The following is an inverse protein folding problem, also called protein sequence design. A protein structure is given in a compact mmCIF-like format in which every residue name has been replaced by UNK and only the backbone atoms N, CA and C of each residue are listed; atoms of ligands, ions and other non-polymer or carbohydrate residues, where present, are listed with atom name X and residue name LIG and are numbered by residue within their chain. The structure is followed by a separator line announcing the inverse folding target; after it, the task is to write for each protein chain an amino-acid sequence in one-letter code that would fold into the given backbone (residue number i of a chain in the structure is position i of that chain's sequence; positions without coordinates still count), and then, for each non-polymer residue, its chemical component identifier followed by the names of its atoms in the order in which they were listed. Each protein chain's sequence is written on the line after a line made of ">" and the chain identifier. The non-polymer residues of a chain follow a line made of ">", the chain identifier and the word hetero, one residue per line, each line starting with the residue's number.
data_IF_670783645287
#
_entry.id   IF_670783645287
#
_cell.length_a   1.000
_cell.length_b   1.000
_cell.length_c   1.000
_cell.angle_alpha   90.00
_cell.angle_beta   90.00
_cell.angle_gamma   90.00
#
_symmetry.space_group_name_H-M   'P 1'
#
loop_
_entity.id
_entity.type
_entity.pdbx_description
1 polymer ?
#
# COMPACT_ATOMS: atom_id res chain seq x y z
N UNK A 1 16.81 -4.35 -3.95
CA UNK A 1 18.03 -5.90 -3.68
C UNK A 1 18.15 -7.07 -4.56
N UNK A 2 19.16 -8.07 -4.62
CA UNK A 2 19.42 -8.52 -5.73
C UNK A 2 19.11 -9.86 -5.07
N UNK A 3 17.96 -10.27 -6.12
CA UNK A 3 17.13 -11.83 -5.30
C UNK A 3 18.34 -12.96 -5.83
N UNK A 4 19.32 -12.66 -7.23
CA UNK A 4 20.30 -13.73 -7.49
C UNK A 4 21.46 -13.95 -5.99
N UNK A 5 21.65 -12.77 -5.67
CA UNK A 5 22.91 -12.76 -4.57
C UNK A 5 22.26 -13.62 -3.42
N UNK A 6 21.19 -12.77 -3.48
CA UNK A 6 20.24 -13.50 -1.72
C UNK A 6 20.39 -15.02 -1.95
N UNK A 7 19.76 -15.66 -3.07
CA UNK A 7 19.68 -17.09 -3.44
C UNK A 7 20.77 -17.59 -2.99
N UNK A 8 22.33 -17.32 -3.76
CA UNK A 8 23.41 -17.54 -2.87
C UNK A 8 24.20 -17.95 -1.75
N UNK A 9 23.91 -16.68 -1.29
CA UNK A 9 23.94 -16.08 0.43
C UNK A 9 23.25 -17.53 1.13
N UNK A 10 21.68 -16.83 1.04
CA UNK A 10 21.04 -17.84 1.70
C UNK A 10 21.54 -19.45 2.76
N UNK A 11 21.95 -20.41 2.00
CA UNK A 11 22.46 -21.25 2.92
C UNK A 11 23.41 -21.05 3.35
N UNK A 12 24.14 -20.10 3.53
CA UNK A 12 25.34 -19.86 4.22
C UNK A 12 24.96 -19.46 6.09
N UNK A 13 23.73 -18.17 5.29
CA UNK A 13 22.87 -17.37 6.24
C UNK A 13 22.57 -17.99 7.48
N UNK A 14 21.79 -19.03 7.20
CA UNK A 14 20.78 -19.64 7.46
C UNK A 14 21.19 -21.31 8.09
N UNK A 15 22.57 -22.25 7.75
CA UNK A 15 23.27 -22.78 8.10
C UNK A 15 23.21 -23.23 9.52
N UNK A 16 23.73 -22.34 10.57
CA UNK A 16 23.71 -22.62 11.67
C UNK A 16 21.94 -22.57 12.50
N UNK A 17 21.44 -22.51 11.78
CA UNK A 17 19.48 -22.20 11.89
C UNK A 17 18.60 -23.10 11.74
N UNK A 18 18.92 -24.07 10.51
CA UNK A 18 18.19 -25.18 10.28
C UNK A 18 18.50 -26.53 10.82
N UNK A 19 17.10 -27.45 11.56
CA UNK A 19 17.70 -28.47 12.38
C UNK A 19 18.33 -29.38 11.26
N UNK A 20 19.22 -30.38 11.65
CA UNK A 20 20.11 -30.77 11.04
C UNK A 20 19.02 -32.41 10.60
N UNK A 21 18.40 -32.83 10.62
CA UNK A 21 17.42 -33.29 9.70
C UNK A 21 16.55 -32.96 8.93
N UNK A 22 16.33 -31.59 8.38
CA UNK A 22 16.00 -31.10 7.72
C UNK A 22 16.73 -30.77 6.36
N UNK A 23 15.92 -31.64 5.30
CA UNK A 23 16.96 -31.52 3.75
C UNK A 23 16.57 -30.31 2.92
N UNK A 24 15.70 -29.25 2.87
CA UNK A 24 15.52 -28.21 2.70
C UNK A 24 14.14 -26.87 3.51
N UNK A 25 14.86 -25.79 2.87
CA UNK A 25 14.20 -24.89 3.80
C UNK A 25 13.18 -23.72 2.51
N UNK A 26 12.53 -22.69 3.15
CA UNK A 26 11.55 -21.76 2.55
C UNK A 26 11.81 -20.88 2.89
N UNK A 27 12.00 -19.63 1.60
CA UNK A 27 11.98 -17.98 2.23
C UNK A 27 11.16 -17.07 1.83
N UNK A 28 10.74 -16.20 1.71
CA UNK A 28 9.92 -15.35 1.05
C UNK A 28 10.83 -13.84 1.18
N UNK A 29 10.78 -12.92 -0.14
CA UNK A 29 11.75 -11.76 0.50
C UNK A 29 10.52 -10.91 -0.11
N UNK A 30 10.83 -10.13 0.81
CA UNK A 30 10.22 -8.57 0.83
C UNK A 30 11.07 -7.41 0.29
N UNK A 31 10.94 -6.87 -0.63
CA UNK A 31 11.84 -6.19 -1.31
C UNK A 31 10.83 -5.04 -1.86
N UNK A 32 11.42 -4.37 -3.12
CA UNK A 32 10.20 -2.95 -3.23
C UNK A 32 9.24 -4.19 -4.53
N UNK A 33 9.26 -4.80 -4.38
CA UNK A 33 8.33 -5.77 -5.59
C UNK A 33 7.40 -6.61 -4.50
N UNK A 34 6.07 -6.12 -5.71
CA UNK A 34 4.82 -7.16 -4.82
C UNK A 34 5.13 -8.50 -4.58
N UNK A 35 4.54 -9.73 -3.55
CA UNK A 35 4.36 -10.79 -3.63
C UNK A 35 3.36 -11.50 -4.51
N UNK A 36 3.98 -12.25 -5.19
CA UNK A 36 2.90 -13.55 -6.22
C UNK A 36 2.59 -14.37 -5.49
N UNK A 37 1.75 -14.59 -5.99
CA UNK A 37 1.00 -15.81 -5.21
C UNK A 37 1.19 -17.21 -6.71
N UNK A 38 0.96 -18.53 -6.05
CA UNK A 38 1.36 -19.40 -6.97
C UNK A 38 0.21 -19.15 -8.23
N UNK A 39 -0.75 -18.50 -8.41
CA UNK A 39 -1.29 -18.37 -9.79
C UNK A 39 -1.09 -16.65 -10.47
N UNK A 40 0.13 -16.41 -9.74
CA UNK A 40 0.89 -14.99 -10.97
C UNK A 40 -0.18 -14.13 -9.97
N UNK A 41 -0.91 -13.92 -9.12
CA UNK A 41 -1.79 -12.41 -8.70
C UNK A 41 -1.17 -12.22 -7.43
N UNK A 42 -0.43 -11.02 -7.32
CA UNK A 42 -0.06 -10.18 -6.18
C UNK A 42 -0.71 -10.39 -5.55
N UNK A 43 0.06 -10.52 -4.06
CA UNK A 43 -0.98 -10.48 -2.91
C UNK A 43 -0.14 -9.91 -1.97
N UNK A 44 -0.75 -9.55 -1.48
CA UNK A 44 -0.64 -8.38 0.29
C UNK A 44 -0.12 -9.01 1.20
N UNK A 45 1.23 -8.74 1.56
CA UNK A 45 1.33 -9.70 2.65
C UNK A 45 1.11 -9.73 4.38
N UNK A 46 1.16 -10.70 4.85
CA UNK A 46 0.45 -10.56 6.19
C UNK A 46 1.93 -10.28 6.67
N UNK A 47 1.13 -9.27 8.12
CA UNK A 47 2.19 -9.41 9.44
C UNK A 47 2.95 -10.52 10.08
N UNK A 48 3.91 -10.51 10.27
CA UNK A 48 5.04 -12.02 11.45
C UNK A 48 5.85 -11.33 12.17
N UNK A 49 6.20 -12.34 13.15
CA UNK A 49 7.10 -12.13 14.38
C UNK A 49 7.98 -13.32 13.96
N UNK A 50 9.03 -13.05 14.24
CA UNK A 50 10.30 -14.22 14.30
C UNK A 50 11.20 -13.44 15.15
N UNK A 51 12.31 -13.84 14.96
CA UNK A 51 14.06 -14.12 15.23
C UNK A 51 15.35 -13.46 14.28
N UNK A 52 15.74 -12.04 14.38
CA UNK A 52 16.60 -11.97 13.53
C UNK A 52 17.88 -12.93 13.59
N UNK A 53 18.22 -13.69 12.51
CA UNK A 53 19.07 -14.39 12.33
C UNK A 53 20.55 -14.23 11.96
N UNK A 54 20.42 -13.04 11.09
CA UNK A 54 21.50 -12.57 10.13
C UNK A 54 20.99 -10.80 10.10
N UNK A 55 22.20 -9.98 10.01
CA UNK A 55 21.46 -8.57 9.76
C UNK A 55 22.99 -7.64 8.85
N UNK A 56 23.07 -7.64 7.51
CA UNK A 56 24.21 -7.26 7.31
C UNK A 56 23.52 -6.19 6.42
N UNK A 57 24.55 -5.73 4.95
CA UNK A 57 24.45 -4.42 3.92
C UNK A 57 23.18 -4.75 3.18
N UNK A 58 23.31 -6.48 2.79
CA UNK A 58 22.15 -7.29 1.81
C UNK A 58 20.90 -7.60 1.91
N UNK A 59 20.80 -7.74 3.54
CA UNK A 59 19.68 -8.47 3.56
C UNK A 59 19.45 -8.52 5.52
N UNK A 60 18.54 -8.68 5.56
CA UNK A 60 18.20 -9.17 7.25
C UNK A 60 17.27 -9.91 6.90
N UNK A 61 17.61 -11.22 7.71
CA UNK A 61 17.11 -12.53 7.66
C UNK A 61 16.24 -12.91 8.97
N UNK A 62 15.09 -13.28 8.48
CA UNK A 62 13.92 -13.57 10.24
C UNK A 62 14.15 -14.73 10.07
N UNK A 63 13.81 -15.32 10.97
CA UNK A 63 13.46 -16.93 11.49
C UNK A 63 12.14 -17.17 11.86
N UNK A 64 10.88 -17.68 10.70
CA UNK A 64 9.66 -17.79 11.03
C UNK A 64 9.28 -18.81 11.75
N UNK A 65 9.79 -20.23 11.22
CA UNK A 65 9.57 -21.71 11.89
C UNK A 65 11.21 -22.14 11.35
N UNK A 66 11.43 -23.52 11.95
CA UNK A 66 12.31 -24.53 12.26
C UNK A 66 12.88 -24.10 10.96
N UNK A 67 12.04 -23.94 8.96
CA UNK A 67 13.22 -24.51 7.99
C UNK A 67 11.68 -23.64 7.35
N UNK A 68 11.43 -22.25 8.03
CA UNK A 68 11.14 -20.86 7.11
C UNK A 68 11.66 -19.81 7.48
N UNK A 69 11.92 -19.09 6.71
CA UNK A 69 12.36 -17.39 6.76
C UNK A 69 11.82 -16.64 6.22
N UNK A 70 12.00 -15.19 6.78
CA UNK A 70 12.10 -14.26 5.96
C UNK A 70 13.47 -13.29 5.63
N UNK A 71 13.06 -13.03 4.34
CA UNK A 71 13.93 -11.96 4.13
C UNK A 71 13.61 -10.53 3.93
N UNK A 72 14.26 -9.52 4.38
CA UNK A 72 14.22 -8.33 4.03
C UNK A 72 14.95 -7.45 3.91
N UNK A 73 14.65 -6.28 2.90
CA UNK A 73 15.51 -5.49 2.11
C UNK A 73 16.02 -4.38 3.24
N UNK A 74 17.22 -4.27 3.49
CA UNK A 74 17.68 -3.69 4.52
C UNK A 74 17.53 -1.83 4.38
N UNK A 75 17.52 -1.61 3.17
CA UNK A 75 17.02 -0.23 2.51
C UNK A 75 15.58 0.18 2.59
N UNK A 76 14.62 -0.67 2.85
CA UNK A 76 13.05 -0.45 3.14
C UNK A 76 12.73 -0.90 4.42
N UNK A 77 13.50 -1.11 5.35
CA UNK A 77 13.51 -1.53 6.81
C UNK A 77 13.37 -0.04 7.68
N UNK A 78 11.96 0.31 8.49
CA UNK A 78 12.14 1.26 9.45
C UNK A 78 13.15 1.60 10.38
N UNK A 79 13.70 0.35 10.88
CA UNK A 79 14.49 -0.02 11.63
C UNK A 79 15.47 -1.00 11.52
N UNK A 80 16.71 -1.29 11.40
CA UNK A 80 17.77 -2.47 11.49
C UNK A 80 17.76 -2.69 12.50
N UNK A 81 16.94 -4.30 13.17
CA UNK A 81 17.54 -4.75 14.73
C UNK A 81 18.42 -5.56 14.34
N UNK A 82 19.15 -5.57 16.04
CA UNK A 82 20.24 -6.26 15.64
C UNK A 82 19.94 -8.19 15.51
N UNK A 83 21.22 -8.68 15.25
CA UNK A 83 21.16 -10.31 15.41
C UNK A 83 20.40 -10.62 16.87
N UNK A 84 19.86 -11.69 16.41
CA UNK A 84 19.50 -12.56 17.88
C UNK A 84 17.70 -11.78 18.20
N UNK A 85 17.40 -10.61 18.35
CA UNK A 85 16.12 -9.97 18.95
C UNK A 85 15.25 -10.67 18.13
N UNK A 86 13.85 -10.58 19.04
CA UNK A 86 12.75 -10.93 18.45
C UNK A 86 11.87 -9.38 17.68
N UNK A 87 11.76 -9.45 16.51
CA UNK A 87 10.74 -8.80 15.66
C UNK A 87 9.71 -8.81 15.54
N UNK A 88 8.85 -7.70 15.26
CA UNK A 88 7.17 -7.80 14.66
C UNK A 88 7.62 -6.94 13.31
N UNK A 89 7.07 -7.84 12.43
CA UNK A 89 7.52 -7.39 11.02
C UNK A 89 6.26 -6.72 10.09
N UNK A 90 5.28 -6.00 9.69
CA UNK A 90 4.70 -5.70 9.29
C UNK A 90 5.18 -4.82 7.76
N UNK A 91 4.93 -5.96 6.85
CA UNK A 91 5.25 -5.66 5.68
C UNK A 91 4.14 -4.70 5.34
N UNK A 92 3.99 -3.91 3.94
CA UNK A 92 2.87 -3.11 3.21
C UNK A 92 1.85 -3.67 2.61
N UNK A 93 0.91 -3.30 3.04
CA UNK A 93 -0.16 -3.88 2.19
C UNK A 93 -1.08 -3.47 2.10
N UNK A 94 -1.81 -3.09 0.53
CA UNK A 94 -3.28 -2.13 0.29
C UNK A 94 -4.18 -2.34 0.98
N UNK A 95 -4.78 -0.97 1.29
CA UNK A 95 -5.69 -0.77 2.42
C UNK A 95 -6.94 0.07 1.69
N UNK A 96 -8.13 0.05 1.87
CA UNK A 96 -9.43 0.28 1.67
C UNK A 96 -9.37 2.57 2.33
N UNK A 97 -9.89 3.48 1.79
CA UNK A 97 -10.24 4.26 3.07
C UNK A 97 -10.97 4.59 4.40
N UNK A 98 -11.48 2.85 4.53
CA UNK A 98 -11.92 2.39 6.07
C UNK A 98 -10.62 2.09 6.71
N UNK A 99 -9.53 2.27 6.41
CA UNK A 99 -8.43 1.58 6.75
C UNK A 99 -8.18 0.06 6.86
N UNK A 100 -9.19 -0.60 6.56
CA UNK A 100 -9.68 -2.29 6.35
C UNK A 100 -8.12 -2.23 5.13
N UNK A 101 -7.68 -3.58 5.17
CA UNK A 101 -6.91 -4.42 4.11
C UNK A 101 -7.61 -4.27 3.05
N UNK A 102 -7.15 -4.40 1.64
CA UNK A 102 -8.29 -4.20 0.01
C UNK A 102 -7.91 -5.88 -0.25
N UNK A 103 -7.74 -7.19 0.78
CA UNK A 103 -8.34 -8.67 0.81
C UNK A 103 -8.80 -8.31 2.44
N UNK A 104 -10.00 -8.00 2.66
CA UNK A 104 -10.72 -7.84 3.82
C UNK A 104 -12.06 -7.95 2.58
N UNK A 105 -13.29 -9.17 3.53
CA UNK A 105 -13.80 -9.21 2.82
C UNK A 105 -15.17 -8.74 3.15
N UNK A 106 -15.97 -8.26 2.33
CA UNK A 106 -17.06 -7.58 1.92
C UNK A 106 -18.16 -8.58 2.93
N UNK A 107 -18.88 -7.89 3.48
CA UNK A 107 -19.96 -9.18 4.42
C UNK A 107 -21.53 -7.99 3.74
N UNK A 108 -22.14 -8.40 3.31
CA UNK A 108 -23.29 -7.74 2.38
C UNK A 108 -24.85 -8.59 3.08
N UNK A 109 -25.53 -8.21 3.45
CA UNK A 109 -26.86 -8.76 3.84
C UNK A 109 -27.74 -8.23 3.01
N UNK A 110 -28.39 -8.89 2.11
CA UNK A 110 -29.50 -9.41 1.15
C UNK A 110 -30.76 -9.58 1.99
N UNK A 111 -32.04 -9.30 0.68
CA UNK A 111 -33.05 -10.31 1.35
C UNK A 111 -33.57 -10.88 0.13
N UNK A 112 -33.83 -12.35 0.09
CA UNK A 112 -34.43 -12.98 -0.94
C UNK A 112 -35.67 -12.34 -1.46
N UNK A 113 -36.33 -13.27 -2.35
CA UNK A 113 -37.55 -13.07 -3.05
C UNK A 113 -38.52 -13.09 -1.80
N UNK A 114 -38.67 -14.12 -1.08
CA UNK A 114 -39.37 -13.92 0.67
C UNK A 114 -39.14 -12.85 0.88
N UNK A 115 -38.19 -12.24 1.02
CA UNK A 115 -37.63 -11.16 2.20
C UNK A 115 -37.04 -11.76 3.46
N UNK A 116 -36.58 -12.77 3.47
CA UNK A 116 -35.88 -13.50 4.45
C UNK A 116 -34.49 -12.81 4.19
N UNK A 117 -34.10 -12.19 5.00
CA UNK A 117 -32.41 -11.62 4.95
C UNK A 117 -31.20 -12.82 5.04
N UNK A 118 -30.20 -12.75 3.97
CA UNK A 118 -29.30 -13.75 4.11
C UNK A 118 -27.72 -12.72 3.43
N UNK A 119 -27.01 -13.32 4.08
CA UNK A 119 -25.82 -12.76 4.30
C UNK A 119 -24.42 -13.09 3.15
N UNK A 120 -24.10 -12.43 2.34
CA UNK A 120 -22.99 -12.73 1.03
C UNK A 120 -21.56 -12.75 1.87
N UNK A 121 -20.74 -13.39 1.76
CA UNK A 121 -19.25 -12.76 1.84
C UNK A 121 -18.63 -13.16 0.50
N UNK A 122 -18.24 -11.77 -0.18
CA UNK A 122 -17.91 -11.65 -0.85
C UNK A 122 -16.18 -10.98 -0.68
N UNK A 123 -14.78 -11.95 -1.54
CA UNK A 123 -13.82 -11.97 -1.54
C UNK A 123 -13.57 -11.85 -2.50
N UNK A 124 -12.41 -10.16 -3.18
CA UNK A 124 -11.67 -10.19 -4.42
C UNK A 124 -10.54 -10.44 -4.33
N UNK A 125 -9.83 -11.17 -4.80
CA UNK A 125 -8.78 -11.81 -4.98
C UNK A 125 -8.10 -11.11 -6.34
N UNK A 126 -6.78 -10.41 -5.81
CA UNK A 126 -6.30 -9.65 -6.94
C UNK A 126 -6.46 -8.30 -6.58
N UNK A 127 -7.39 -7.82 -7.74
CA UNK A 127 -7.57 -6.58 -8.22
C UNK A 127 -8.50 -5.84 -7.12
N UNK A 128 -8.47 -5.58 -5.66
CA UNK A 128 -9.37 -5.08 -4.89
C UNK A 128 -9.37 -3.78 -4.92
N UNK A 129 -9.99 -3.04 -5.56
CA UNK A 129 -9.91 -1.46 -5.84
C UNK A 129 -10.46 -0.74 -4.49
N UNK A 130 -9.95 0.03 -4.26
CA UNK A 130 -10.42 0.99 -2.91
C UNK A 130 -11.23 1.91 -3.74
N UNK A 131 -12.96 2.26 -2.87
CA UNK A 131 -13.33 2.43 -3.57
C UNK A 131 -13.90 3.66 -2.93
N UNK A 132 -13.78 5.05 -3.36
CA UNK A 132 -13.66 6.48 -3.77
C UNK A 132 -15.12 6.71 -2.37
N UNK A 133 -14.81 7.75 -1.08
CA UNK A 133 -15.80 7.64 -0.44
C UNK A 133 -16.98 9.16 -0.65
N UNK A 134 -17.76 8.35 -2.29
CA UNK A 134 -17.78 9.13 -2.98
C UNK A 134 -19.42 8.75 -3.49
N UNK A 135 -20.74 9.59 -3.42
CA UNK A 135 -21.91 8.74 -3.21
C UNK A 135 -21.78 8.55 -5.18
N UNK A 136 -22.91 7.72 -5.80
CA UNK A 136 -23.60 7.42 -6.68
C UNK A 136 -23.37 8.79 -7.81
N UNK A 137 -22.55 8.87 -8.53
CA UNK A 137 -22.68 9.92 -9.50
C UNK A 137 -23.90 10.30 -10.68
N UNK A 138 -24.71 11.48 -10.88
CA UNK A 138 -25.35 11.31 -11.97
C UNK A 138 -24.95 12.12 -13.14
N UNK A 139 -23.66 12.52 -12.84
CA UNK A 139 -22.83 13.25 -14.16
C UNK A 139 -22.28 11.62 -15.20
N UNK A 140 -22.10 11.60 -16.23
CA UNK A 140 -21.35 10.21 -16.53
C UNK A 140 -20.09 10.52 -16.35
N UNK A 141 -19.99 11.50 -16.60
CA UNK A 141 -18.02 11.99 -16.80
C UNK A 141 -17.83 12.10 -15.49
N UNK A 142 -18.04 12.62 -14.28
CA UNK A 142 -17.92 12.29 -12.71
C UNK A 142 -17.40 10.94 -12.72
N UNK A 143 -19.07 9.98 -13.00
CA UNK A 143 -18.64 8.06 -13.37
C UNK A 143 -17.99 7.84 -13.58
N UNK A 144 -16.95 7.90 -15.20
CA UNK A 144 -16.19 8.32 -15.75
C UNK A 144 -14.56 8.53 -15.05
N UNK A 145 -14.57 9.29 -14.81
CA UNK A 145 -13.44 9.63 -13.64
C UNK A 145 -13.32 8.70 -12.17
N UNK A 146 -14.65 8.60 -11.66
CA UNK A 146 -14.38 7.54 -9.89
C UNK A 146 -13.98 6.32 -10.75
N UNK A 147 -14.38 5.64 -12.08
CA UNK A 147 -14.18 4.48 -12.31
C UNK A 147 -12.81 4.61 -13.02
N UNK A 148 -11.98 5.15 -13.08
CA UNK A 148 -10.67 5.76 -14.15
C UNK A 148 -9.86 5.46 -12.59
N UNK A 149 -10.15 6.33 -11.68
CA UNK A 149 -9.46 6.37 -10.26
C UNK A 149 -9.38 5.19 -9.89
N UNK A 150 -10.46 4.23 -9.42
CA UNK A 150 -10.44 2.81 -8.85
C UNK A 150 -9.89 1.85 -9.92
N UNK A 151 -10.20 1.93 -11.09
CA UNK A 151 -9.43 0.94 -11.53
C UNK A 151 -7.99 0.93 -12.10
N UNK A 152 -7.87 2.18 -12.35
CA UNK A 152 -6.70 1.82 -12.96
C UNK A 152 -4.92 1.82 -12.16
N UNK A 153 -4.13 1.16 -12.86
CA UNK A 153 -2.86 0.84 -11.85
C UNK A 153 -2.27 2.22 -11.93
N UNK A 154 -1.45 2.03 -10.38
CA UNK A 154 -0.72 3.05 -10.36
C UNK A 154 0.89 2.93 -11.23
N UNK A 155 1.42 3.60 -10.64
CA UNK A 155 2.59 3.46 -12.36
C UNK A 155 3.69 1.94 -11.66
N UNK A 156 3.87 2.05 -10.39
CA UNK A 156 4.43 0.72 -9.79
C UNK A 156 3.65 -0.81 -10.27
N UNK A 157 2.62 -0.81 -10.57
CA UNK A 157 1.58 -1.65 -10.84
C UNK A 157 1.36 -3.04 -10.40
N UNK A 158 1.24 -2.21 -8.98
CA UNK A 158 0.83 -3.67 -7.51
C UNK A 158 -0.24 -2.59 -7.88
N UNK A 159 -0.42 -1.15 -7.02
CA UNK A 159 -1.42 -0.18 -6.48
C UNK A 159 -2.22 -0.33 -7.77
N UNK A 160 -3.57 0.42 -7.28
CA UNK A 160 -4.40 1.28 -8.00
C UNK A 160 -4.23 2.92 -7.67
N UNK A 161 -5.04 3.91 -8.42
CA UNK A 161 -4.52 5.05 -8.12
C UNK A 161 -5.08 5.54 -6.96
N UNK A 162 -6.19 5.03 -6.44
CA UNK A 162 -6.72 4.74 -5.14
C UNK A 162 -6.01 4.18 -3.89
N UNK A 163 -5.05 3.20 -4.26
CA UNK A 163 -4.41 2.82 -2.84
C UNK A 163 -3.39 3.72 -3.37
N UNK A 164 -2.89 4.36 -4.10
CA UNK A 164 -1.73 5.66 -3.73
C UNK A 164 -2.02 7.12 -3.16
N UNK A 165 -3.69 6.76 -3.19
CA UNK A 165 -4.38 8.00 -2.32
C UNK A 165 -4.45 7.72 -0.81
N UNK A 166 -4.91 6.58 -0.53
CA UNK A 166 -5.19 6.13 0.98
C UNK A 166 -3.50 6.33 1.06
N UNK A 167 -2.79 5.89 0.72
CA UNK A 167 -1.39 6.12 1.31
C UNK A 167 -0.41 7.47 1.78
N UNK A 168 -1.39 8.28 0.61
CA UNK A 168 -0.72 9.92 0.61
C UNK A 168 -1.64 10.25 1.42
N UNK A 169 -2.81 9.30 2.44
CA UNK A 169 -3.16 9.71 3.44
C UNK A 169 -4.66 11.10 2.48
N UNK A 170 -4.90 10.38 1.80
CA UNK A 170 -6.08 11.20 1.34
C UNK A 170 -7.58 10.72 1.91
N UNK A 171 -8.33 12.17 2.35
CA UNK A 171 -9.22 12.68 3.00
C UNK A 171 -10.01 13.21 2.67
N UNK A 172 -11.15 13.90 3.59
CA UNK A 172 -12.08 15.30 3.42
C UNK A 172 -12.30 15.37 2.03
N UNK A 173 -12.87 14.51 1.40
CA UNK A 173 -13.46 14.14 0.07
C UNK A 173 -14.68 15.46 -0.69
N UNK A 174 -14.75 15.83 -1.46
CA UNK A 174 -15.35 16.81 -1.77
C UNK A 174 -15.84 16.52 -3.25
N UNK A 175 -16.81 16.74 -4.75
CA UNK A 175 -16.70 16.37 -5.53
C UNK A 175 -18.05 17.67 -6.14
N UNK A 176 -17.77 17.71 -7.52
CA UNK A 176 -18.85 18.42 -8.16
C UNK A 176 -19.42 17.58 -8.96
N UNK A 177 -20.46 17.35 -9.03
CA UNK A 177 -21.41 16.42 -9.47
C UNK A 177 -22.25 17.08 -10.51
N UNK A 178 -22.20 17.87 -11.91
CA UNK A 178 -22.97 18.84 -12.31
C UNK A 178 -24.17 18.14 -13.21
N UNK A 179 -25.55 18.37 -13.53
CA UNK A 179 -26.27 18.06 -14.85
C UNK A 179 -25.13 18.15 -16.08
N UNK A 180 -25.46 17.39 -16.83
CA UNK A 180 -24.98 17.43 -18.33
C UNK A 180 -25.47 18.60 -19.15
N UNK A 181 -26.02 19.56 -18.79
CA UNK A 181 -26.13 21.08 -19.38
C UNK A 181 -25.36 22.03 -18.69
N UNK A 182 -24.67 21.68 -17.41
CA UNK A 182 -23.87 22.50 -16.75
C UNK A 182 -22.62 22.29 -16.92
N UNK A 183 -21.90 21.33 -17.41
CA UNK A 183 -20.54 20.61 -17.45
C UNK A 183 -19.58 21.12 -17.83
N UNK A 184 -19.68 22.69 -18.78
CA UNK A 184 -19.03 23.69 -18.93
C UNK A 184 -19.09 24.94 -17.89
N UNK A 185 -19.82 25.13 -17.79
CA UNK A 185 -20.08 25.96 -16.01
C UNK A 185 -19.24 25.32 -15.03
N UNK A 186 -19.69 24.17 -14.75
CA UNK A 186 -19.19 23.84 -13.36
C UNK A 186 -18.63 22.58 -13.78
N UNK A 187 -17.55 21.97 -14.25
CA UNK A 187 -16.86 20.79 -14.52
C UNK A 187 -16.94 20.10 -13.89
N UNK A 188 -16.93 18.47 -13.68
CA UNK A 188 -17.05 17.65 -13.04
C UNK A 188 -15.74 17.63 -12.26
N UNK A 189 -15.70 17.32 -10.60
CA UNK A 189 -14.53 17.31 -10.32
C UNK A 189 -14.44 17.29 -8.92
N UNK A 190 -13.30 16.06 -8.67
CA UNK A 190 -13.10 15.33 -7.17
C UNK A 190 -12.05 16.40 -6.91
N UNK A 191 -11.88 16.60 -5.24
CA UNK A 191 -11.13 16.93 -4.27
C UNK A 191 -10.71 16.21 -3.08
N UNK A 192 -9.83 16.51 -2.81
CA UNK A 192 -9.36 15.94 -1.81
C UNK A 192 -7.98 16.25 -1.14
N UNK A 193 -7.76 15.95 0.66
CA UNK A 193 -7.01 16.78 1.19
C UNK A 193 -5.32 15.70 0.95
N UNK A 194 -4.36 15.41 0.75
CA UNK A 194 -3.61 14.79 1.07
C UNK A 194 -2.49 15.33 2.27
N UNK A 195 -1.15 14.46 2.89
CA UNK A 195 -0.34 14.83 4.08
C UNK A 195 1.03 14.34 3.62
N UNK A 196 1.42 14.52 2.63
CA UNK A 196 2.88 13.07 2.32
C UNK A 196 4.21 14.77 1.94
N UNK A 197 5.25 13.91 2.21
CA UNK A 197 6.33 14.78 2.09
C UNK A 197 6.85 15.35 1.17
N UNK A 198 5.87 15.36 -0.07
CA UNK A 198 6.01 16.04 -1.23
C UNK A 198 4.93 17.25 -1.34
N UNK A 199 3.66 17.00 -0.90
CA UNK A 199 2.87 17.62 -0.87
C UNK A 199 1.74 17.45 0.28
N UNK A 200 1.15 18.63 1.05
CA UNK A 200 0.56 18.87 1.96
C UNK A 200 -0.60 19.95 1.54
N UNK A 201 -1.92 19.89 1.30
CA UNK A 201 -2.86 20.23 0.90
C UNK A 201 -4.04 19.94 0.16
N UNK A 202 -4.47 20.61 -0.80
CA UNK A 202 -6.04 19.94 -1.20
C UNK A 202 -5.44 19.99 -2.42
N UNK A 203 -5.56 18.31 -3.04
CA UNK A 203 -5.86 17.89 -4.66
C UNK A 203 -6.98 18.37 -5.22
N UNK A 204 -7.06 18.54 -6.53
CA UNK A 204 -8.57 18.64 -7.43
C UNK A 204 -8.33 17.79 -8.86
N UNK A 205 -8.70 17.33 -8.85
CA UNK A 205 -9.02 16.35 -10.57
C UNK A 205 -10.07 17.01 -10.71
N UNK A 206 -10.44 17.59 -11.89
CA UNK A 206 -10.95 17.97 -12.78
C UNK A 206 -11.45 17.80 -13.96
N UNK A 207 -12.15 17.42 -14.80
CA UNK A 207 -12.62 17.31 -15.97
C UNK A 207 -12.89 18.54 -17.12
N UNK A 208 -11.86 18.65 -18.04
CA UNK A 208 -11.91 19.60 -18.98
C UNK A 208 -12.39 19.35 -20.14
N UNK A 209 -13.99 19.79 -20.43
CA UNK A 209 -14.69 19.54 -21.47
C UNK A 209 -14.19 19.76 -23.01
N UNK A 210 -13.37 21.41 -22.91
CA UNK A 210 -13.05 21.47 -24.32
C UNK A 210 -11.79 21.15 -24.86
N UNK A 211 -11.33 20.50 -23.72
CA UNK A 211 -9.61 19.89 -24.39
C UNK A 211 -9.46 18.03 -23.98
N UNK A 212 -10.87 18.07 -23.52
CA UNK A 212 -10.98 16.41 -23.24
C UNK A 212 -10.03 15.88 -23.00
N UNK A 213 -9.78 16.34 -21.48
CA UNK A 213 -8.57 15.94 -20.53
C UNK A 213 -9.12 16.27 -19.06
N UNK A 214 -8.12 15.92 -18.39
CA UNK A 214 -7.97 15.44 -17.01
C UNK A 214 -7.22 17.45 -16.61
N UNK A 215 -7.26 18.27 -15.91
CA UNK A 215 -6.61 18.98 -15.25
C UNK A 215 -6.08 18.50 -13.14
N UNK A 216 -4.97 18.71 -13.05
CA UNK A 216 -4.84 18.21 -11.38
C UNK A 216 -4.25 19.68 -10.89
N UNK A 217 -5.08 20.30 -10.13
CA UNK A 217 -4.35 22.00 -9.53
C UNK A 217 -4.04 21.20 -7.46
N UNK A 218 -2.88 21.83 -7.04
CA UNK A 218 -2.50 21.67 -5.86
C UNK A 218 -3.12 22.90 -5.35
N UNK A 219 -3.34 22.86 -4.70
CA UNK A 219 -4.05 24.39 -3.65
C UNK A 219 -3.31 24.27 -1.76
N UNK A 220 -2.71 25.27 -1.34
CA UNK A 220 -2.50 25.29 -0.10
C UNK A 220 -3.02 26.26 0.61
N UNK A 221 -3.64 26.34 1.62
CA UNK A 221 -4.38 27.27 2.05
C UNK A 221 -5.25 28.14 1.74
N UNK A 222 -5.81 27.33 0.37
CA UNK A 222 -6.58 27.87 -0.60
C UNK A 222 -6.50 28.39 -1.48
N UNK A 223 -4.78 28.26 -1.73
CA UNK A 223 -4.70 29.27 -2.60
C UNK A 223 -3.94 27.95 -3.90
N UNK A 224 -4.08 28.36 -5.39
CA UNK A 224 -3.51 27.67 -5.94
C UNK A 224 -1.82 27.72 -5.92
N UNK A 225 -1.50 26.60 -5.75
CA UNK A 225 0.18 26.78 -5.56
C UNK A 225 0.38 26.06 -7.35
N UNK A 226 0.21 24.59 -7.84
CA UNK A 226 0.04 24.09 -9.17
C UNK A 226 -0.68 24.15 -9.84
N UNK A 227 -0.58 23.75 -11.37
CA UNK A 227 -1.66 22.91 -11.98
C UNK A 227 -1.05 22.81 -13.24
N UNK A 228 -1.62 21.90 -13.57
CA UNK A 228 -0.91 20.50 -14.40
C UNK A 228 -2.27 20.16 -15.58
N UNK A 229 -2.21 21.18 -16.72
CA UNK A 229 -3.26 21.12 -17.68
C UNK A 229 -2.78 19.96 -18.49
N UNK A 230 -4.22 19.63 -19.44
CA UNK A 230 -3.72 18.81 -20.71
C UNK A 230 -3.13 17.02 -19.97
N UNK A 231 -3.28 16.76 -18.49
CA UNK A 231 -3.30 15.42 -17.89
C UNK A 231 -4.31 14.34 -18.96
N UNK A 232 -3.70 13.96 -19.88
CA UNK A 232 -4.69 13.09 -20.74
C UNK A 232 -5.03 11.32 -19.50
N UNK A 233 -5.99 10.91 -20.32
CA UNK A 233 -6.78 9.64 -18.87
C UNK A 233 -5.63 8.89 -18.76
N UNK A 234 -4.78 7.88 -19.38
CA UNK A 234 -4.06 7.36 -19.57
C UNK A 234 -2.49 7.58 -18.52
N UNK A 235 -2.62 8.94 -18.67
CA UNK A 235 -1.43 10.07 -17.47
C UNK A 235 -1.56 10.07 -16.42
N UNK A 236 -2.82 10.25 -15.98
CA UNK A 236 -3.38 10.59 -14.33
C UNK A 236 -2.64 9.74 -13.24
N UNK A 237 -2.14 8.48 -13.56
CA UNK A 237 -1.58 7.93 -12.37
C UNK A 237 0.02 8.31 -12.09
N UNK A 238 0.46 8.68 -13.69
CA UNK A 238 2.21 9.11 -13.41
C UNK A 238 1.92 10.71 -12.62
N UNK A 239 1.04 11.20 -13.31
CA UNK A 239 1.46 12.95 -12.57
C UNK A 239 0.65 12.95 -11.04
N UNK A 240 -0.23 11.98 -10.59
CA UNK A 240 -0.36 11.74 -9.27
C UNK A 240 0.81 11.69 -7.99
N UNK A 241 1.26 10.19 -8.92
CA UNK A 241 2.46 9.78 -8.32
C UNK A 241 3.59 10.75 -8.41
N UNK A 242 3.82 11.49 -9.25
CA UNK A 242 4.90 12.40 -9.33
C UNK A 242 4.22 14.02 -8.53
N UNK A 243 3.24 13.80 -7.80
CA UNK A 243 3.09 15.25 -7.35
C UNK A 243 2.52 14.91 -5.58
N UNK A 244 1.73 13.64 -5.05
CA UNK A 244 1.70 13.10 -4.09
C UNK A 244 2.36 11.65 -3.85
N UNK A 245 2.72 11.06 -4.36
CA UNK A 245 3.88 9.78 -3.43
C UNK A 245 5.13 9.99 -3.83
N UNK A 246 4.93 9.95 -1.94
CA UNK A 246 6.68 10.02 -1.57
C UNK A 246 7.37 8.67 -1.01
N UNK A 247 6.82 7.51 -1.69
CA UNK A 247 7.32 6.29 -1.65
C UNK A 247 7.73 5.46 -0.49
N UNK A 248 6.73 6.50 0.78
CA UNK A 248 7.37 5.91 2.24
C UNK A 248 6.43 4.72 2.50
N UNK A 249 4.83 4.22 1.23
CA UNK A 249 3.86 2.91 1.58
C UNK A 249 5.13 1.86 1.45
N UNK A 250 6.13 1.82 1.00
CA UNK A 250 7.46 0.23 0.40
C UNK A 250 8.41 0.40 1.69
N UNK A 251 8.14 0.86 2.75
CA UNK A 251 8.75 0.90 3.88
C UNK A 251 8.06 -0.19 4.63
N UNK A 252 8.74 -1.14 5.14
CA UNK A 252 8.53 -2.17 6.27
C UNK A 252 9.04 -2.07 7.55
N UNK A 253 7.74 -2.00 8.35
CA UNK A 253 7.95 -1.61 9.75
C UNK A 253 8.47 -2.76 10.28
N UNK A 254 9.40 -2.43 11.36
CA UNK A 254 9.80 -3.49 11.70
C UNK A 254 10.30 -3.15 13.32
N UNK A 255 9.66 -3.44 14.32
CA UNK A 255 10.12 -3.52 15.58
C UNK A 255 10.61 -4.30 16.56
N UNK A 256 11.03 -3.94 17.73
CA UNK A 256 12.07 -5.21 18.11
C UNK A 256 10.70 -5.75 19.58
N UNK A 257 10.17 -6.68 19.63
CA UNK A 257 9.54 -7.16 20.79
C UNK A 257 9.78 -6.96 21.93
N UNK A 258 11.36 -7.54 22.32
CA UNK A 258 12.01 -7.46 23.21
C UNK A 258 13.08 -6.48 23.40
N UNK A 259 12.82 -5.53 24.10
CA UNK A 259 13.58 -4.71 24.47
C UNK A 259 13.54 -5.18 26.26
N UNK A 260 14.57 -6.09 26.70
CA UNK A 260 14.63 -6.52 27.87
C UNK A 260 15.49 -4.73 29.09
N UNK A 261 15.32 -4.24 29.34
CA UNK A 261 15.82 -3.37 29.74
C UNK A 261 17.67 -3.58 30.45
N UNK A 262 18.47 -3.39 30.17
CA UNK A 262 19.94 -3.49 30.37
C UNK A 262 20.02 -4.15 31.66
N UNK A 263 20.50 -5.38 32.03
CA UNK A 263 21.08 -5.90 33.65
C UNK A 263 21.68 -4.95 33.71
N UNK A 264 21.75 -4.34 34.65
CA UNK A 264 22.95 -3.97 35.59
C UNK A 264 23.00 -4.97 35.72
N UNK A 265 24.85 -4.90 35.98
CA UNK A 265 25.58 -5.76 36.30
C UNK A 265 25.23 -5.65 38.10
N UNK A 266 24.88 -6.04 38.73
CA UNK A 266 25.36 -6.01 40.60
C UNK A 266 26.90 -6.61 40.30
N UNK A 267 27.36 -5.18 40.91
CA UNK A 267 28.78 -5.64 41.12
C UNK A 267 28.94 -6.51 42.32
N UNK A 268 29.07 -7.59 42.15
CA UNK A 268 29.38 -8.31 43.20
C UNK A 268 30.20 -8.02 44.85
N UNK A 269 30.27 -6.99 45.24
CA UNK A 269 31.03 -6.83 46.30
C UNK A 269 31.65 -7.59 47.51
N UNK A 270 33.14 -7.74 47.38
CA UNK A 270 34.12 -8.99 47.74
C UNK A 270 33.61 -8.91 49.69
#
# INVERSE_FOLDING_TARGET
>A
MDRSLIKTLMPALVAGHVPRNVRSFKYRVFDDQPQSSMLGVAIDPKPFDGKVVAANDEAIVVKLKPSEFAVLDPSLVTTVPAEGAKVHVQPYARRRFDGLRADTPEVITEKAADGTPYTITRTTLGKAPAKLPIPQPQCMELGQLIEQMEEMPAPDGFRCITHMLVDAGARDFTWVDPTPSKIIETPPAISFTVSTAKFEGRVTVLYDRGADVYVVELHRDGELVERHDEVYFDMLGDVLERLIDDGRWRLIDVSVIDAKAPRQRQAVSA
#
